data_IF_769070825548
#
_entry.id   IF_769070825548
#
_cell.length_a   1.000
_cell.length_b   1.000
_cell.length_c   1.000
_cell.angle_alpha   90.00
_cell.angle_beta   90.00
_cell.angle_gamma   90.00
#
_symmetry.space_group_name_H-M   'P 1'
#
loop_
_entity.id
_entity.type
_entity.pdbx_description
1 polymer ?
#
# COMPACT_ATOMS: atom_id res chain seq x y z
N UNK A 1 -13.78 29.88 26.75
CA UNK A 1 -13.20 31.93 26.49
C UNK A 1 -14.53 32.52 27.08
N UNK A 2 -15.39 32.02 26.18
CA UNK A 2 -16.40 33.10 26.44
C UNK A 2 -16.89 33.53 28.14
N UNK A 3 -16.82 32.24 29.08
CA UNK A 3 -17.27 32.32 30.49
C UNK A 3 -15.99 33.15 31.26
N UNK A 4 -15.00 32.70 30.73
CA UNK A 4 -13.67 33.79 30.70
C UNK A 4 -13.53 35.15 30.91
N UNK A 5 -14.42 35.41 29.62
CA UNK A 5 -14.48 37.03 29.74
C UNK A 5 -15.75 37.42 30.25
N UNK A 6 -16.48 36.72 30.51
CA UNK A 6 -17.86 37.36 31.48
C UNK A 6 -17.40 37.52 32.70
N UNK A 7 -16.90 36.66 33.35
CA UNK A 7 -15.80 36.51 34.55
C UNK A 7 -15.03 37.71 34.88
N UNK A 8 -14.06 38.07 33.73
CA UNK A 8 -13.05 39.46 34.00
C UNK A 8 -13.89 40.39 33.86
N UNK A 9 -14.83 40.41 32.81
CA UNK A 9 -16.13 41.60 32.85
C UNK A 9 -16.53 42.39 34.23
N UNK A 10 -16.98 41.36 34.60
CA UNK A 10 -18.01 41.37 35.77
C UNK A 10 -17.19 41.57 37.02
N UNK A 11 -15.88 41.13 37.63
CA UNK A 11 -15.31 41.54 37.92
C UNK A 11 -14.46 43.04 38.09
N UNK A 12 -14.67 43.61 36.84
CA UNK A 12 -14.13 44.84 36.65
C UNK A 12 -14.78 45.89 37.13
N UNK A 13 -15.84 45.13 36.82
CA UNK A 13 -17.52 45.75 36.62
C UNK A 13 -17.73 46.04 38.62
N UNK A 14 -17.43 45.19 39.38
CA UNK A 14 -17.71 45.23 40.60
C UNK A 14 -16.60 46.28 41.25
N UNK A 15 -15.65 46.13 40.79
CA UNK A 15 -14.42 47.24 41.37
C UNK A 15 -14.68 48.94 40.90
N UNK A 16 -15.65 49.00 40.49
CA UNK A 16 -15.46 50.42 39.59
C UNK A 16 -14.71 50.62 38.57
N UNK A 17 -13.53 49.77 37.80
CA UNK A 17 -13.18 49.76 36.62
C UNK A 17 -13.03 51.04 36.07
N UNK A 18 -12.45 52.22 35.16
CA UNK A 18 -12.59 52.73 34.35
C UNK A 18 -12.93 52.22 32.96
N UNK A 19 -14.21 52.16 32.27
CA UNK A 19 -14.56 51.59 30.89
C UNK A 19 -13.50 51.61 29.76
N UNK A 20 -12.89 53.01 30.02
CA UNK A 20 -11.83 52.16 29.10
C UNK A 20 -10.85 51.08 29.22
N UNK A 21 -10.45 50.99 30.68
CA UNK A 21 -9.57 49.62 30.88
C UNK A 21 -10.79 48.28 30.52
N UNK A 22 -11.37 48.33 31.18
CA UNK A 22 -12.72 47.39 30.50
C UNK A 22 -12.74 46.99 28.82
N UNK A 23 -12.86 48.07 28.35
CA UNK A 23 -12.23 47.59 26.91
C UNK A 23 -10.95 47.30 26.71
N UNK A 24 -10.31 47.89 26.89
CA UNK A 24 -8.99 47.44 26.46
C UNK A 24 -8.72 46.08 26.70
N UNK A 25 -9.00 45.46 28.04
CA UNK A 25 -9.01 44.02 28.23
C UNK A 25 -9.72 43.10 27.44
N UNK A 26 -10.70 43.33 26.90
CA UNK A 26 -11.86 42.43 26.22
C UNK A 26 -11.00 42.52 24.88
N UNK A 27 -10.41 43.60 24.52
CA UNK A 27 -9.69 43.84 22.87
C UNK A 27 -7.99 42.83 23.22
N UNK A 28 -7.61 42.62 24.03
CA UNK A 28 -6.29 42.03 24.22
C UNK A 28 -6.90 40.77 24.50
N UNK A 29 -7.90 40.23 25.23
CA UNK A 29 -8.33 38.89 25.10
C UNK A 29 -8.69 38.30 23.67
N UNK A 30 -9.40 38.99 22.91
CA UNK A 30 -9.53 38.52 22.03
C UNK A 30 -8.62 38.53 20.63
N UNK A 31 -7.86 39.38 20.27
CA UNK A 31 -6.22 39.03 20.11
C UNK A 31 -5.60 37.87 20.30
N UNK A 32 -5.51 37.61 21.79
CA UNK A 32 -4.91 36.56 21.98
C UNK A 32 -5.56 35.19 22.31
N UNK A 33 -7.20 35.07 22.17
CA UNK A 33 -7.59 34.20 21.44
C UNK A 33 -7.77 33.88 20.11
N UNK A 34 -7.64 34.79 18.96
CA UNK A 34 -7.64 34.95 17.46
C UNK A 34 -5.82 34.43 17.20
N UNK A 35 -5.31 34.55 18.10
CA UNK A 35 -3.78 34.17 17.92
C UNK A 35 -3.67 32.89 18.15
N UNK A 36 -3.87 32.07 19.43
CA UNK A 36 -3.85 30.37 19.28
C UNK A 36 -4.79 29.96 18.30
N UNK A 37 -6.15 30.66 17.90
CA UNK A 37 -6.75 29.78 16.91
C UNK A 37 -5.81 29.81 15.96
N UNK A 38 -5.25 30.80 15.25
CA UNK A 38 -4.82 30.77 13.88
C UNK A 38 -3.39 29.85 14.06
N UNK A 39 -2.84 30.00 15.04
CA UNK A 39 -1.38 29.44 15.36
C UNK A 39 -1.74 27.51 15.39
N UNK A 40 -3.23 27.26 16.20
CA UNK A 40 -3.49 25.73 16.01
C UNK A 40 -3.95 25.52 14.13
N UNK A 41 -4.80 26.49 13.47
CA UNK A 41 -4.75 26.08 12.23
C UNK A 41 -4.00 25.62 11.44
N UNK A 42 -3.04 26.56 11.67
CA UNK A 42 -1.81 26.70 10.54
C UNK A 42 -0.81 25.65 10.94
N UNK A 43 -0.91 25.15 12.22
CA UNK A 43 0.16 23.78 12.60
C UNK A 43 -1.04 22.26 12.24
N UNK A 44 -1.99 22.39 12.14
CA UNK A 44 -3.03 21.21 11.44
C UNK A 44 -2.84 21.40 9.70
N UNK A 45 -2.87 22.42 9.40
CA UNK A 45 -2.75 22.29 8.02
C UNK A 45 -1.45 22.02 7.69
N UNK A 46 -0.65 22.30 8.23
CA UNK A 46 0.61 22.18 7.90
C UNK A 46 0.87 20.06 7.60
N UNK A 47 0.59 19.49 9.15
CA UNK A 47 0.12 18.39 8.67
C UNK A 47 -0.27 17.56 7.22
N UNK A 48 -1.74 18.29 7.26
CA UNK A 48 -2.73 17.80 5.94
C UNK A 48 -2.01 18.16 4.80
N UNK A 49 -0.90 19.26 4.68
CA UNK A 49 -0.79 19.40 3.35
C UNK A 49 0.76 18.43 2.92
N UNK A 50 1.39 18.14 3.88
CA UNK A 50 2.51 17.04 4.09
C UNK A 50 1.76 16.09 4.00
N UNK A 51 0.95 15.44 4.44
CA UNK A 51 0.38 14.26 3.88
C UNK A 51 -0.06 14.31 2.87
N UNK A 52 -0.42 15.17 1.99
CA UNK A 52 -1.07 14.93 0.62
C UNK A 52 -0.11 14.81 -0.56
N UNK A 53 0.59 16.17 0.07
CA UNK A 53 2.12 15.98 -0.71
C UNK A 53 2.85 14.42 -0.43
N UNK A 54 3.43 13.69 0.26
CA UNK A 54 4.05 12.78 0.88
C UNK A 54 2.88 11.52 0.03
N UNK A 55 1.57 11.61 -0.06
CA UNK A 55 0.54 10.40 -0.62
C UNK A 55 1.08 10.89 -2.21
N UNK A 56 1.00 11.59 -2.92
CA UNK A 56 1.15 12.23 -4.35
C UNK A 56 2.89 11.51 -4.72
N UNK A 57 3.53 11.65 -3.94
CA UNK A 57 4.99 11.28 -4.28
C UNK A 57 4.90 9.89 -4.08
N UNK A 58 4.47 9.42 -3.15
CA UNK A 58 4.61 7.57 -3.60
C UNK A 58 4.14 6.62 -4.34
N UNK A 59 4.22 5.72 -4.92
CA UNK A 59 4.21 4.90 -6.09
C UNK A 59 3.51 3.84 -5.47
N UNK A 60 3.69 3.52 -4.06
CA UNK A 60 3.15 2.29 -2.98
C UNK A 60 2.55 3.37 -1.95
N UNK A 61 1.23 4.00 -2.22
CA UNK A 61 0.50 4.33 -1.55
C UNK A 61 -0.03 3.92 0.41
N UNK A 62 0.27 3.09 0.60
CA UNK A 62 0.41 1.80 1.54
C UNK A 62 1.57 2.08 2.75
N UNK A 63 2.83 2.69 2.17
CA UNK A 63 3.73 3.08 2.89
C UNK A 63 4.28 4.76 3.34
N UNK A 64 2.76 5.06 3.43
CA UNK A 64 2.59 6.05 3.89
C UNK A 64 3.16 6.36 5.32
N UNK A 65 3.21 5.40 6.35
CA UNK A 65 3.65 5.95 7.08
C UNK A 65 5.20 6.26 7.97
N UNK A 66 5.76 5.51 6.60
CA UNK A 66 7.24 5.52 6.65
C UNK A 66 7.73 7.09 6.49
N UNK A 67 6.57 8.14 5.96
CA UNK A 67 7.25 9.08 5.65
C UNK A 67 6.51 10.10 6.23
N UNK A 68 5.69 9.94 6.77
CA UNK A 68 4.63 10.65 7.66
C UNK A 68 5.15 10.57 9.33
N UNK A 69 5.17 12.26 10.19
CA UNK A 69 5.61 12.44 11.43
C UNK A 69 4.27 12.23 11.89
N UNK A 70 3.87 11.19 13.06
CA UNK A 70 2.87 11.40 14.10
C UNK A 70 2.81 13.25 14.64
N UNK A 71 1.44 13.41 14.53
CA UNK A 71 1.50 14.65 14.72
C UNK A 71 1.01 15.09 16.59
N UNK A 72 0.99 15.77 17.00
CA UNK A 72 0.97 16.25 18.37
C UNK A 72 -0.68 16.67 18.29
N UNK A 73 -1.50 17.14 17.41
CA UNK A 73 -2.50 17.10 18.13
C UNK A 73 -3.66 15.51 17.92
N UNK A 74 -4.60 15.91 19.24
CA UNK A 74 -5.48 14.33 19.31
C UNK A 74 -5.90 14.13 18.43
N UNK A 75 -6.73 14.60 17.32
CA UNK A 75 -6.99 14.08 15.81
C UNK A 75 -6.64 13.47 14.93
N UNK A 76 -5.23 14.26 15.37
CA UNK A 76 -3.90 13.66 14.44
C UNK A 76 -3.76 12.50 14.55
N UNK A 77 -3.54 12.46 15.50
CA UNK A 77 -2.76 10.98 16.53
C UNK A 77 -3.89 9.90 15.99
N UNK A 78 -4.71 10.31 16.54
CA UNK A 78 -6.27 9.45 15.79
C UNK A 78 -6.24 8.60 14.54
N UNK A 79 -5.74 9.72 13.46
CA UNK A 79 -5.92 9.34 12.32
C UNK A 79 -4.68 8.78 11.87
N UNK A 80 -3.83 9.44 12.26
CA UNK A 80 -1.85 8.48 12.05
C UNK A 80 -2.01 7.44 12.80
N UNK A 81 -2.47 6.81 13.76
CA UNK A 81 -2.75 5.67 14.39
C UNK A 81 -3.60 4.48 13.61
N UNK A 82 -4.89 4.97 13.07
CA UNK A 82 -5.60 4.09 12.27
C UNK A 82 -4.89 4.14 11.09
N UNK A 83 -4.47 4.68 10.14
CA UNK A 83 -3.92 4.66 9.25
C UNK A 83 -2.75 4.45 9.04
N UNK A 84 -1.58 4.01 10.51
CA UNK A 84 -0.35 2.68 10.48
C UNK A 84 -1.21 1.42 10.48
N UNK A 85 -2.06 1.51 11.14
CA UNK A 85 -2.99 0.34 11.36
C UNK A 85 -3.35 -0.38 9.77
N UNK A 86 -3.64 0.34 9.10
CA UNK A 86 -4.14 -0.20 7.66
C UNK A 86 -2.96 -0.20 7.14
N UNK A 87 -1.77 0.62 6.90
CA UNK A 87 -0.58 0.25 6.02
C UNK A 87 0.30 -0.80 6.68
N UNK A 88 0.30 -1.36 8.21
CA UNK A 88 0.91 -2.51 8.48
C UNK A 88 0.03 -3.83 7.81
N UNK A 89 -1.41 -4.14 7.56
CA UNK A 89 -1.94 -5.00 7.13
C UNK A 89 -1.67 -4.91 6.23
N UNK A 90 -1.88 -4.07 5.11
CA UNK A 90 -1.78 -3.53 3.78
C UNK A 90 -0.37 -4.49 3.33
N UNK A 91 0.72 -3.77 4.15
CA UNK A 91 2.08 -4.69 3.41
C UNK A 91 2.14 -5.96 4.40
N UNK A 92 1.76 -6.15 5.30
CA UNK A 92 1.82 -8.22 6.02
C UNK A 92 0.93 -8.54 4.31
N UNK A 93 0.09 -8.54 4.26
CA UNK A 93 -0.89 -9.08 2.75
C UNK A 93 -0.18 -8.84 1.75
N UNK A 94 0.52 -7.50 1.27
CA UNK A 94 1.32 -7.66 0.04
C UNK A 94 2.40 -8.48 0.19
N UNK A 95 3.23 -8.59 0.95
CA UNK A 95 4.49 -9.36 1.38
C UNK A 95 3.86 -10.86 1.47
N UNK A 96 2.95 -11.75 1.72
CA UNK A 96 2.07 -12.52 1.51
C UNK A 96 2.19 -12.84 0.45
N UNK A 97 1.30 -12.40 -0.29
CA UNK A 97 0.98 -12.41 -1.78
C UNK A 97 2.11 -12.65 -2.75
N UNK A 98 3.60 -11.80 -2.24
CA UNK A 98 4.79 -11.70 -3.28
C UNK A 98 5.48 -13.46 -2.69
N UNK A 99 5.33 -13.76 -1.57
CA UNK A 99 6.10 -15.03 -0.98
C UNK A 99 4.77 -16.20 -1.90
N UNK A 100 3.77 -16.03 -1.66
CA UNK A 100 2.91 -17.23 -2.26
C UNK A 100 3.38 -16.98 -3.69
N UNK A 101 3.43 -16.37 -4.59
CA UNK A 101 3.64 -16.11 -5.96
C UNK A 101 5.30 -16.32 -6.05
N UNK A 102 5.97 -16.30 -5.18
CA UNK A 102 7.29 -16.62 -5.55
C UNK A 102 7.14 -18.57 -5.54
N UNK A 103 6.80 -19.31 -4.59
CA UNK A 103 6.72 -20.38 -3.94
C UNK A 103 5.58 -21.03 -5.37
N UNK A 104 5.11 -20.45 -5.81
CA UNK A 104 4.22 -21.48 -6.84
C UNK A 104 4.40 -21.04 -8.07
N UNK A 105 5.86 -20.11 -8.40
CA UNK A 105 6.79 -19.89 -9.36
C UNK A 105 7.46 -21.03 -9.32
N UNK A 106 8.21 -21.39 -7.92
CA UNK A 106 9.28 -22.62 -8.14
C UNK A 106 8.44 -23.81 -8.30
N UNK A 107 7.26 -23.95 -7.38
CA UNK A 107 6.77 -24.89 -7.92
C UNK A 107 6.02 -25.67 -9.10
N UNK A 108 5.81 -24.10 -9.98
CA UNK A 108 5.73 -24.28 -11.48
C UNK A 108 6.81 -24.97 -12.23
N UNK A 109 8.21 -24.22 -11.96
CA UNK A 109 9.17 -24.76 -12.73
C UNK A 109 9.52 -26.04 -12.39
N UNK A 110 9.29 -26.54 -11.20
CA UNK A 110 9.81 -28.13 -10.93
C UNK A 110 8.80 -28.53 -11.35
N UNK A 111 7.56 -28.52 -11.26
CA UNK A 111 6.81 -29.83 -12.28
C UNK A 111 7.04 -29.69 -13.92
N UNK A 112 7.31 -28.52 -14.25
CA UNK A 112 7.88 -28.77 -15.64
C UNK A 112 8.44 -29.43 -15.98
N UNK A 113 9.77 -29.46 -14.84
CA UNK A 113 10.69 -30.42 -15.14
C UNK A 113 10.67 -31.95 -14.85
N UNK A 114 9.76 -32.11 -14.10
CA UNK A 114 9.11 -33.12 -13.44
C UNK A 114 8.05 -33.84 -14.69
N UNK A 115 8.11 -33.22 -15.71
CA UNK A 115 6.61 -33.58 -17.06
C UNK A 115 7.71 -33.96 -18.42
N UNK A 116 8.94 -32.96 -17.88
CA UNK A 116 9.36 -33.04 -19.68
C UNK A 116 10.04 -34.44 -19.43
N UNK A 117 10.41 -35.09 -18.31
CA UNK A 117 10.66 -36.72 -18.40
C UNK A 117 10.23 -37.67 -18.81
N UNK A 118 8.71 -37.81 -18.35
CA UNK A 118 7.99 -38.84 -19.44
C UNK A 118 7.48 -38.38 -20.90
N UNK A 119 7.79 -36.97 -21.07
CA UNK A 119 7.83 -36.85 -22.60
C UNK A 119 8.90 -37.16 -23.07
N UNK A 120 10.17 -37.29 -22.62
CA UNK A 120 11.08 -37.09 -23.28
C UNK A 120 11.43 -39.04 -23.24
N UNK A 121 10.91 -39.98 -22.42
CA UNK A 121 10.53 -41.10 -22.25
C UNK A 121 9.49 -41.37 -23.57
N UNK A 122 8.55 -40.88 -23.69
CA UNK A 122 7.56 -40.97 -24.58
C UNK A 122 8.14 -40.78 -25.86
N UNK A 123 9.01 -39.50 -26.54
CA UNK A 123 9.20 -39.55 -27.31
C UNK A 123 10.68 -40.92 -27.82
N UNK A 124 11.64 -41.55 -26.90
CA UNK A 124 12.43 -41.83 -27.02
C UNK A 124 11.44 -43.29 -27.46
N UNK A 125 10.66 -44.04 -26.75
CA UNK A 125 9.91 -45.11 -26.89
C UNK A 125 9.03 -45.18 -28.57
N UNK A 126 8.34 -43.72 -28.67
CA UNK A 126 8.15 -43.91 -30.37
C UNK A 126 9.11 -44.02 -31.26
N UNK A 127 10.44 -43.39 -30.79
CA UNK A 127 11.60 -43.41 -31.85
C UNK A 127 11.88 -45.10 -32.16
N UNK A 128 12.46 -45.94 -31.14
CA UNK A 128 12.67 -46.94 -31.05
C UNK A 128 11.58 -48.23 -31.42
N UNK A 129 10.45 -47.87 -31.75
CA UNK A 129 9.48 -48.58 -32.21
C UNK A 129 8.82 -48.25 -33.99
N UNK A 130 9.54 -47.09 -34.38
CA UNK A 130 9.24 -46.60 -35.65
C UNK A 130 8.70 -47.58 -36.52
N UNK A 131 9.70 -48.26 -36.78
CA UNK A 131 9.43 -49.76 -37.89
C UNK A 131 8.50 -50.64 -37.31
N UNK A 132 7.82 -50.58 -36.39
CA UNK A 132 6.83 -51.72 -35.78
C UNK A 132 5.43 -51.31 -35.77
N UNK A 133 5.66 -49.50 -35.97
CA UNK A 133 3.96 -48.62 -35.81
C UNK A 133 3.83 -48.29 -37.21
N UNK A 134 2.38 -48.31 -37.48
CA UNK A 134 2.01 -47.30 -38.72
C UNK A 134 2.65 -46.41 -38.76
N UNK A 135 2.87 -45.98 -39.60
CA UNK A 135 3.51 -44.59 -39.94
C UNK A 135 2.27 -43.51 -39.90
N UNK A 136 1.31 -43.53 -40.09
CA UNK A 136 0.32 -42.28 -39.97
C UNK A 136 0.15 -42.03 -37.92
N UNK A 137 0.12 -43.66 -37.15
CA UNK A 137 -0.14 -43.25 -35.80
C UNK A 137 1.74 -42.67 -35.52
N UNK A 138 2.29 -43.17 -36.09
CA UNK A 138 3.58 -42.30 -35.40
C UNK A 138 3.84 -40.91 -35.79
N UNK A 139 3.49 -40.32 -36.70
CA UNK A 139 3.01 -39.11 -37.40
C UNK A 139 1.90 -38.14 -36.35
N UNK A 140 1.12 -38.98 -35.90
CA UNK A 140 0.14 -38.18 -34.83
C UNK A 140 0.58 -37.89 -33.61
N UNK A 141 1.17 -38.87 -33.07
CA UNK A 141 1.93 -39.17 -31.31
C UNK A 141 3.21 -38.07 -31.78
N UNK A 142 4.27 -38.19 -32.54
CA UNK A 142 4.78 -36.91 -32.98
C UNK A 142 4.43 -35.45 -32.56
N UNK A 143 2.96 -35.20 -33.34
CA UNK A 143 2.65 -34.04 -33.55
C UNK A 143 1.75 -33.84 -31.69
N UNK A 144 1.08 -34.72 -31.36
CA UNK A 144 0.55 -34.25 -30.12
C UNK A 144 1.86 -34.15 -28.76
N UNK A 145 3.11 -35.11 -28.88
CA UNK A 145 4.42 -34.79 -27.85
C UNK A 145 4.92 -33.29 -28.39
N UNK A 146 4.94 -32.67 -29.64
CA UNK A 146 5.53 -31.60 -29.93
C UNK A 146 4.50 -30.40 -29.55
N UNK A 147 2.49 -30.71 -29.60
CA UNK A 147 2.25 -30.04 -29.18
C UNK A 147 2.33 -29.65 -27.73
N UNK A 148 2.08 -30.78 -26.65
CA UNK A 148 2.53 -30.73 -25.19
C UNK A 148 3.94 -29.81 -25.31
N UNK A 149 4.78 -29.89 -25.54
CA UNK A 149 6.11 -29.49 -25.44
C UNK A 149 6.24 -27.64 -25.70
N UNK A 150 5.13 -27.65 -27.18
CA UNK A 150 5.11 -25.83 -26.63
C UNK A 150 4.20 -25.60 -25.95
N UNK A 151 3.31 -26.19 -25.10
CA UNK A 151 2.45 -25.51 -24.21
C UNK A 151 2.89 -25.33 -22.99
N UNK A 152 3.84 -26.63 -22.54
CA UNK A 152 5.04 -26.47 -21.44
C UNK A 152 5.83 -25.05 -21.74
N UNK A 153 6.45 -24.99 -23.07
CA UNK A 153 7.12 -23.78 -23.05
C UNK A 153 6.70 -22.42 -23.06
N UNK A 154 5.05 -22.26 -23.27
CA UNK A 154 4.17 -21.24 -23.19
C UNK A 154 4.05 -20.91 -21.77
N UNK A 155 3.61 -21.96 -20.95
CA UNK A 155 3.62 -21.92 -19.31
C UNK A 155 4.98 -21.22 -19.03
N UNK A 156 6.40 -22.42 -18.75
CA UNK A 156 7.57 -21.61 -18.41
C UNK A 156 7.84 -19.98 -19.09
N UNK A 157 7.38 -19.89 -20.04
CA UNK A 157 7.76 -18.29 -20.59
C UNK A 157 6.47 -16.88 -19.82
N UNK A 158 5.65 -17.43 -19.71
CA UNK A 158 4.67 -16.93 -19.00
C UNK A 158 5.57 -16.69 -17.60
N UNK A 159 4.84 -17.75 -16.73
CA UNK A 159 6.04 -18.04 -15.40
C UNK A 159 7.14 -17.33 -14.93
N UNK A 160 7.56 -16.99 -16.26
CA UNK A 160 9.08 -16.03 -16.24
C UNK A 160 8.96 -14.55 -16.81
N UNK A 161 7.59 -14.21 -17.66
CA UNK A 161 7.74 -12.93 -18.25
C UNK A 161 7.00 -12.22 -16.85
N UNK A 162 6.36 -12.31 -16.29
CA UNK A 162 6.05 -11.75 -14.75
C UNK A 162 6.86 -10.84 -14.15
N UNK A 163 7.92 -11.72 -14.30
CA UNK A 163 9.34 -11.00 -13.23
C UNK A 163 10.04 -9.93 -14.07
N UNK A 164 9.35 -10.09 -15.60
CA UNK A 164 10.47 -8.78 -16.43
C UNK A 164 10.04 -7.51 -16.25
N UNK A 165 8.81 -7.30 -15.94
CA UNK A 165 8.09 -5.80 -15.57
C UNK A 165 8.36 -5.24 -14.20
N UNK A 166 9.10 -5.22 -13.57
CA UNK A 166 9.51 -5.34 -12.17
C UNK A 166 10.70 -4.15 -11.99
#
# INVERSE_FOLDING_TARGET
FAAMLIISALMMAAFKVSVQLIIAEICIMIICYIAVVLADYYHRKKFYDELEINIAALEEKYLITETLVRPAFYEGQIFYDSVSDIDRSMTENVKRYRLGMEQFKEYVEMWIHEIKLPIASLTLMLHNNMDKCDKEFADRMNTQIRRINNYIEQILYYVRSENAEK
#
